data_IF_482734247034
#
_entry.id   IF_482734247034
#
_cell.length_a   1.000
_cell.length_b   1.000
_cell.length_c   1.000
_cell.angle_alpha   90.00
_cell.angle_beta   90.00
_cell.angle_gamma   90.00
#
_symmetry.space_group_name_H-M   'P 1'
#
loop_
_entity.id
_entity.type
_entity.pdbx_description
1 polymer ?
#
# COMPACT_ATOMS: atom_id res chain seq x y z
N UNK A 1 -8.90 10.79 -2.54
CA UNK A 1 -9.81 9.33 -2.07
C UNK A 1 -8.40 8.61 -1.30
N UNK A 2 -7.28 8.53 -2.32
CA UNK A 2 -6.32 7.26 -1.58
C UNK A 2 -5.45 7.97 -1.15
N UNK A 3 -4.60 9.41 -1.22
CA UNK A 3 -4.00 9.60 0.00
C UNK A 3 -4.71 9.90 1.46
N UNK A 4 -5.63 10.32 1.15
CA UNK A 4 -6.29 10.91 2.83
C UNK A 4 -6.45 9.16 3.66
N UNK A 5 -6.94 8.33 2.44
CA UNK A 5 -6.58 7.14 3.42
C UNK A 5 -5.32 6.32 3.50
N UNK A 6 -4.19 6.52 2.73
CA UNK A 6 -2.57 6.40 3.54
C UNK A 6 -2.33 7.19 4.92
N UNK A 7 -2.94 8.52 4.41
CA UNK A 7 -2.46 9.44 5.68
C UNK A 7 -3.12 8.87 6.93
N UNK A 8 -4.20 9.33 6.94
CA UNK A 8 -5.30 8.50 7.99
C UNK A 8 -4.64 6.76 9.03
N UNK A 9 -4.01 6.27 7.84
CA UNK A 9 -3.30 5.12 8.61
C UNK A 9 -2.33 5.14 9.15
N UNK A 10 -1.76 6.16 8.89
CA UNK A 10 -0.71 6.88 9.68
C UNK A 10 -0.75 7.12 11.30
N UNK A 11 0.03 7.25 12.39
CA UNK A 11 -0.14 7.98 13.55
C UNK A 11 -0.38 9.40 13.38
N UNK A 12 -1.15 10.50 13.65
CA UNK A 12 -1.33 11.68 13.23
C UNK A 12 0.31 12.45 13.43
N UNK A 13 1.29 12.42 13.89
CA UNK A 13 2.44 12.63 14.12
C UNK A 13 2.98 12.14 13.01
N UNK A 14 2.68 11.49 12.24
CA UNK A 14 3.72 10.86 11.01
C UNK A 14 2.73 11.66 9.58
N UNK A 15 1.54 11.72 10.05
CA UNK A 15 0.94 11.72 8.64
C UNK A 15 0.53 13.24 8.51
N UNK A 16 1.12 13.86 9.82
CA UNK A 16 1.28 15.79 9.24
C UNK A 16 2.89 15.87 8.14
N UNK A 17 3.28 14.87 8.38
CA UNK A 17 4.68 15.28 7.63
C UNK A 17 3.89 15.07 5.79
N UNK A 18 2.87 14.11 5.92
CA UNK A 18 2.56 13.72 4.53
C UNK A 18 1.77 14.72 3.60
N UNK A 19 1.11 15.40 4.40
CA UNK A 19 -0.08 16.41 3.86
C UNK A 19 0.12 17.87 2.62
N UNK A 20 1.18 17.81 2.53
CA UNK A 20 1.80 18.40 1.71
C UNK A 20 2.56 17.81 0.59
N UNK A 21 2.29 16.65 0.18
CA UNK A 21 3.14 15.81 -1.32
C UNK A 21 1.43 16.18 -2.00
N UNK A 22 2.17 15.92 -3.44
CA UNK A 22 0.86 16.23 -3.95
C UNK A 22 0.23 15.53 -4.88
N UNK A 23 1.31 13.53 -4.97
CA UNK A 23 0.87 12.45 -5.37
C UNK A 23 0.89 11.41 -4.26
N UNK A 24 -0.18 10.71 -4.47
CA UNK A 24 -0.58 9.34 -3.70
C UNK A 24 1.00 8.13 -3.91
N UNK A 25 1.98 8.61 -4.93
CA UNK A 25 3.12 7.91 -5.00
C UNK A 25 4.21 8.64 -4.41
N UNK A 26 4.25 10.24 -4.52
CA UNK A 26 5.22 10.85 -3.44
C UNK A 26 4.99 9.92 -1.84
N UNK A 27 3.76 10.06 -1.36
CA UNK A 27 3.57 9.87 -0.15
C UNK A 27 4.41 8.62 0.10
N UNK A 28 3.79 7.88 -0.54
CA UNK A 28 4.06 6.23 -0.34
C UNK A 28 5.86 5.98 -0.67
N UNK A 29 6.42 6.25 -1.74
CA UNK A 29 7.88 6.60 -1.87
C UNK A 29 8.62 6.70 -0.49
N UNK A 30 8.04 8.31 -0.48
CA UNK A 30 8.51 8.84 1.11
C UNK A 30 8.28 8.17 2.43
N UNK A 31 7.18 7.36 2.75
CA UNK A 31 7.04 6.69 3.94
C UNK A 31 7.63 5.26 4.11
N UNK A 32 8.09 4.77 2.88
CA UNK A 32 8.42 3.42 2.38
C UNK A 32 10.65 3.59 2.81
N UNK A 33 10.77 4.97 2.46
CA UNK A 33 11.99 5.24 2.45
C UNK A 33 12.55 5.83 4.21
N UNK A 34 11.49 6.30 4.63
CA UNK A 34 11.41 6.90 6.27
C UNK A 34 11.94 5.36 7.31
N UNK A 35 10.29 4.83 7.14
CA UNK A 35 10.11 3.79 8.12
C UNK A 35 9.65 2.21 7.69
N UNK A 36 10.46 2.04 6.24
CA UNK A 36 10.44 0.81 6.31
C UNK A 36 11.91 0.05 6.83
N UNK A 37 11.30 -1.27 7.54
CA UNK A 37 12.65 -1.86 8.50
C UNK A 37 12.81 -3.23 7.01
N UNK A 38 14.09 -2.74 6.93
CA UNK A 38 14.79 -4.21 5.64
C UNK A 38 14.19 -5.31 5.89
N UNK A 39 13.92 -5.52 7.41
CA UNK A 39 13.21 -7.08 7.14
C UNK A 39 11.72 -7.62 6.80
N UNK A 40 11.07 -6.28 7.09
CA UNK A 40 9.43 -5.51 6.44
C UNK A 40 9.72 -5.68 5.03
N UNK A 41 10.90 -5.02 4.30
CA UNK A 41 10.57 -4.49 3.01
C UNK A 41 10.84 -5.89 1.99
N UNK A 42 11.53 -6.84 2.69
CA UNK A 42 11.06 -8.22 1.62
C UNK A 42 9.49 -8.81 1.67
N UNK A 43 8.84 -8.73 2.58
CA UNK A 43 7.33 -9.79 3.21
C UNK A 43 6.78 -7.98 2.04
N UNK A 44 6.73 -7.08 2.06
CA UNK A 44 6.14 -5.81 1.47
C UNK A 44 6.21 -6.18 0.21
N UNK A 45 7.36 -6.02 -0.45
CA UNK A 45 7.98 -6.76 -1.76
C UNK A 45 7.44 -7.70 -2.35
N UNK A 46 7.22 -8.80 -1.83
CA UNK A 46 6.74 -9.87 -1.88
C UNK A 46 5.19 -9.73 -2.02
N UNK A 47 4.83 -9.17 -1.12
CA UNK A 47 2.96 -8.95 -1.74
C UNK A 47 2.73 -7.48 -2.47
N UNK A 48 4.00 -7.12 -2.51
CA UNK A 48 3.58 -5.73 -3.91
C UNK A 48 3.42 -6.93 -5.15
N UNK A 49 4.85 -7.31 -5.70
CA UNK A 49 4.71 -8.34 -6.29
C UNK A 49 3.55 -9.15 -6.88
N UNK A 50 3.46 -10.31 -5.76
CA UNK A 50 2.03 -11.01 -6.02
C UNK A 50 0.55 -10.17 -6.30
N UNK A 51 0.11 -9.09 -5.77
CA UNK A 51 -0.27 -8.25 -6.04
C UNK A 51 -0.23 -7.50 -7.76
N UNK A 52 0.83 -7.20 -7.81
CA UNK A 52 1.23 -6.70 -9.00
C UNK A 52 0.88 -7.78 -10.61
N UNK A 53 1.33 -8.99 -10.14
CA UNK A 53 1.48 -10.41 -10.86
C UNK A 53 -0.14 -10.78 -10.75
N UNK A 54 -1.02 -10.38 -9.71
CA UNK A 54 -2.66 -10.88 -9.72
C UNK A 54 -3.35 -10.56 -11.10
N UNK A 55 -3.56 -11.22 -12.08
CA UNK A 55 -4.51 -10.87 -12.80
C UNK A 55 -6.24 -11.04 -12.54
N UNK A 56 -7.52 -11.15 -12.68
CA UNK A 56 -8.55 -11.49 -12.58
C UNK A 56 -8.68 -12.75 -13.29
N UNK A 57 -8.11 -12.67 -14.85
CA UNK A 57 -8.53 -14.06 -15.29
C UNK A 57 -9.42 -14.50 -15.63
N UNK A 58 -9.89 -15.77 -15.54
CA UNK A 58 -11.08 -16.41 -15.38
C UNK A 58 -11.79 -16.78 -13.85
N UNK A 59 -11.04 -15.90 -12.82
CA UNK A 59 -11.99 -15.45 -11.44
C UNK A 59 -13.23 -14.79 -11.59
N UNK A 60 -13.67 -14.87 -10.59
CA UNK A 60 -15.10 -14.07 -10.40
C UNK A 60 -14.90 -13.11 -9.32
N UNK A 61 -15.36 -11.80 -9.72
CA UNK A 61 -15.11 -10.51 -9.38
C UNK A 61 -15.22 -10.88 -7.87
N UNK A 62 -16.34 -11.52 -7.59
CA UNK A 62 -16.11 -11.65 -5.68
C UNK A 62 -14.61 -12.08 -5.53
N UNK A 63 -13.95 -13.24 -5.79
CA UNK A 63 -13.13 -14.08 -5.78
C UNK A 63 -11.67 -13.08 -5.91
N UNK A 64 -11.81 -12.66 -7.00
CA UNK A 64 -10.61 -11.67 -7.21
C UNK A 64 -10.45 -10.63 -5.97
N UNK A 65 -11.72 -9.71 -5.58
CA UNK A 65 -12.00 -8.74 -4.82
C UNK A 65 -11.51 -9.27 -3.50
N UNK A 66 -11.70 -10.52 -3.01
CA UNK A 66 -11.24 -10.93 -1.85
C UNK A 66 -9.69 -11.55 -1.78
N UNK A 67 -9.35 -12.05 -2.72
CA UNK A 67 -8.14 -12.00 -2.82
C UNK A 67 -6.94 -10.78 -2.56
N UNK A 68 -7.04 -9.47 -3.30
CA UNK A 68 -7.11 -8.37 -3.17
C UNK A 68 -7.12 -7.96 -1.49
N UNK A 69 -8.14 -8.37 -1.40
CA UNK A 69 -8.69 -7.47 0.23
C UNK A 69 -6.81 -8.50 1.12
N UNK A 70 -7.49 -9.74 0.56
CA UNK A 70 -7.03 -10.45 1.95
C UNK A 70 -4.81 -10.25 1.69
N UNK A 71 -4.37 -9.47 0.67
CA UNK A 71 -2.94 -9.79 0.83
C UNK A 71 -2.85 -7.80 1.27
N UNK A 72 -4.12 -7.26 1.53
CA UNK A 72 -3.62 -5.88 1.80
C UNK A 72 -3.96 -5.88 3.32
N UNK A 73 -4.65 -6.51 4.04
CA UNK A 73 -4.70 -6.50 5.38
C UNK A 73 -3.15 -6.92 6.45
#
# INVERSE_FOLDING_TARGET
>A
MVMSWIINSMTNEIGENFLLYGTTKEIWDAAKETYSNKENTSELFEIESILHDLRQGDLTVTRYFNTINRYWQ
#
